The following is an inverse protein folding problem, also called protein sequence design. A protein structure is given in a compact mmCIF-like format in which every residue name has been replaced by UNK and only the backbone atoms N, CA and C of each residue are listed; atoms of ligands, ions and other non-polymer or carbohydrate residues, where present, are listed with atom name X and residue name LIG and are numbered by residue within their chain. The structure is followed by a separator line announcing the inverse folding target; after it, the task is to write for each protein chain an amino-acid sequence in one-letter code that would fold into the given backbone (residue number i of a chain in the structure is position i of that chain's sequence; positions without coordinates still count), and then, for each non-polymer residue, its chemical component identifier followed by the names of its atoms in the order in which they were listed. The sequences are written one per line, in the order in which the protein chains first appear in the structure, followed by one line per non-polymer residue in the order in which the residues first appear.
data_IF_260012377504
#
_entry.id   IF_260012377504
#
_cell.length_a   1.000
_cell.length_b   1.000
_cell.length_c   1.000
_cell.angle_alpha   90.00
_cell.angle_beta   90.00
_cell.angle_gamma   90.00
#
_symmetry.space_group_name_H-M   'P 1'
#
loop_
_entity.id
_entity.type
_entity.pdbx_description
1 polymer ?
#
# COMPACT_ATOMS: atom_id res chain seq x y z
N UNK A 1 -16.13 -13.37 -11.80
CA UNK A 1 -15.69 -13.21 -10.36
C UNK A 1 -16.79 -12.78 -9.49
N UNK A 2 -17.21 -12.98 -8.07
CA UNK A 2 -17.84 -12.32 -7.34
C UNK A 2 -16.79 -10.78 -6.92
N UNK A 3 -17.32 -10.20 -6.45
CA UNK A 3 -17.00 -8.63 -6.52
C UNK A 3 -15.70 -8.56 -5.17
N UNK A 4 -16.55 -9.21 -4.11
CA UNK A 4 -15.61 -9.41 -3.16
C UNK A 4 -14.04 -10.24 -3.95
N UNK A 5 -14.55 -11.65 -4.72
CA UNK A 5 -13.04 -11.99 -5.27
C UNK A 5 -12.23 -11.75 -5.89
N UNK A 6 -12.84 -10.45 -7.24
CA UNK A 6 -12.20 -9.43 -7.62
C UNK A 6 -11.47 -8.91 -6.97
N UNK A 7 -12.09 -8.04 -5.57
CA UNK A 7 -11.26 -7.35 -4.87
C UNK A 7 -9.87 -8.15 -4.24
N UNK A 8 -10.09 -9.08 -3.81
CA UNK A 8 -9.02 -10.16 -3.06
C UNK A 8 -8.29 -10.24 -4.07
N UNK A 9 -8.48 -10.64 -5.63
CA UNK A 9 -7.36 -11.06 -6.36
C UNK A 9 -6.55 -9.53 -6.82
N UNK A 10 -7.28 -8.42 -6.72
CA UNK A 10 -6.42 -7.13 -7.34
C UNK A 10 -5.96 -6.29 -6.31
N UNK A 11 -5.84 -7.26 -5.08
CA UNK A 11 -5.30 -6.49 -3.83
C UNK A 11 -3.89 -7.73 -3.76
N UNK A 12 -4.37 -8.65 -4.05
CA UNK A 12 -3.21 -9.73 -4.34
C UNK A 12 -2.32 -9.37 -5.18
N UNK A 13 -2.48 -8.69 -6.70
CA UNK A 13 -1.83 -8.49 -7.57
C UNK A 13 -1.07 -7.41 -7.04
N UNK A 14 -1.89 -6.11 -6.72
CA UNK A 14 -1.50 -4.85 -6.07
C UNK A 14 0.20 -5.07 -5.15
N UNK A 15 -0.11 -6.09 -3.97
CA UNK A 15 1.36 -6.52 -3.55
C UNK A 15 2.33 -7.01 -4.00
N UNK A 16 1.91 -7.71 -5.25
CA UNK A 16 2.77 -8.53 -5.81
C UNK A 16 3.76 -7.50 -6.14
N UNK A 17 2.81 -6.88 -7.49
CA UNK A 17 3.73 -5.39 -8.34
C UNK A 17 4.57 -4.91 -7.81
N UNK A 18 3.76 -4.77 -6.55
CA UNK A 18 4.39 -3.38 -5.75
C UNK A 18 5.64 -3.42 -4.87
N UNK A 19 5.52 -5.26 -4.43
CA UNK A 19 6.58 -5.82 -3.93
C UNK A 19 7.82 -6.04 -5.02
N UNK A 20 7.76 -6.30 -6.35
CA UNK A 20 8.28 -6.55 -7.17
C UNK A 20 9.08 -5.00 -7.69
N UNK A 21 8.57 -4.08 -7.62
CA UNK A 21 8.83 -2.56 -8.03
C UNK A 21 9.68 -2.33 -6.75
N UNK A 22 9.17 -1.81 -5.55
CA UNK A 22 10.37 -2.03 -4.67
C UNK A 22 11.94 -2.28 -4.94
N UNK A 23 11.62 -4.05 -5.41
CA UNK A 23 12.85 -4.72 -5.54
C UNK A 23 13.25 -4.40 -6.51
N UNK A 24 12.99 -3.65 -7.56
CA UNK A 24 14.01 -3.41 -8.74
C UNK A 24 14.43 -2.08 -8.38
N UNK A 25 13.72 -1.20 -7.57
CA UNK A 25 14.02 0.37 -7.31
C UNK A 25 15.09 0.11 -6.38
N UNK A 26 15.43 -0.08 -5.17
CA UNK A 26 16.27 -0.63 -4.36
C UNK A 26 17.67 -1.32 -4.95
N UNK A 27 17.33 -1.98 -5.96
CA UNK A 27 18.57 -2.52 -7.01
C UNK A 27 19.16 -1.01 -7.74
N UNK A 28 18.71 -0.43 -7.93
CA UNK A 28 19.16 0.53 -8.47
C UNK A 28 19.33 1.82 -7.64
N UNK A 29 18.94 2.21 -6.71
CA UNK A 29 18.68 3.27 -5.58
C UNK A 29 19.17 2.48 -4.22
N UNK A 30 20.09 2.00 -4.06
CA UNK A 30 20.57 1.29 -2.77
C UNK A 30 20.33 1.81 -1.27
N UNK A 31 19.45 1.63 -0.53
CA UNK A 31 19.14 1.95 0.65
C UNK A 31 20.29 2.44 1.69
N UNK A 32 21.17 3.72 1.97
CA UNK A 32 22.02 3.79 2.85
C UNK A 32 21.18 2.16 4.73
N UNK A 33 20.70 2.48 5.46
CA UNK A 33 20.51 1.79 6.56
C UNK A 33 18.82 1.28 6.52
N UNK A 34 18.53 0.33 7.33
CA UNK A 34 17.19 -0.10 8.00
C UNK A 34 16.29 1.26 8.21
N UNK A 35 17.32 2.00 8.71
CA UNK A 35 16.28 3.17 9.57
C UNK A 35 15.58 3.93 8.06
N UNK A 36 16.27 3.97 7.53
CA UNK A 36 15.94 5.00 5.89
C UNK A 36 14.98 4.15 5.37
N UNK A 37 15.01 2.93 5.17
CA UNK A 37 13.63 2.23 4.40
C UNK A 37 12.03 2.47 5.62
N UNK A 38 12.67 2.08 6.66
CA UNK A 38 10.96 2.36 7.77
C UNK A 38 10.60 4.36 7.45
N UNK A 39 11.54 5.04 7.56
CA UNK A 39 11.17 6.00 7.10
C UNK A 39 10.35 6.58 5.72
N UNK A 40 10.86 5.77 4.23
CA UNK A 40 10.27 5.71 3.54
C UNK A 40 9.41 4.92 3.54
N UNK A 41 8.66 3.87 3.95
CA UNK A 41 8.04 3.26 4.14
C UNK A 41 6.61 4.19 4.93
N UNK A 42 7.07 4.67 5.63
CA UNK A 42 6.20 5.85 6.70
C UNK A 42 5.53 6.79 5.73
N UNK A 43 6.43 7.68 5.01
CA UNK A 43 6.40 8.66 4.34
C UNK A 43 5.02 8.17 3.15
N UNK A 44 5.29 7.23 2.39
CA UNK A 44 4.82 6.63 1.51
C UNK A 44 2.92 6.48 1.97
N UNK A 45 3.40 5.56 3.17
CA UNK A 45 2.02 5.32 4.13
C UNK A 45 1.05 6.44 4.20
N UNK A 46 1.53 7.25 4.62
CA UNK A 46 1.39 9.34 4.63
C UNK A 46 0.91 9.66 3.63
N UNK A 47 1.38 9.41 2.57
CA UNK A 47 1.12 10.43 1.18
C UNK A 47 0.02 9.20 0.51
N UNK A 48 -0.20 7.84 0.63
CA UNK A 48 -1.10 7.21 0.25
C UNK A 48 -2.56 7.64 1.19
N UNK A 49 -2.21 7.82 2.48
CA UNK A 49 -3.81 7.99 3.30
C UNK A 49 -4.37 9.36 3.10
N UNK A 50 -3.10 10.08 2.82
CA UNK A 50 -3.87 11.99 2.52
C UNK A 50 -3.99 11.86 1.21
N UNK A 51 -3.54 11.29 0.05
CA UNK A 51 -3.96 10.96 -1.08
C UNK A 51 -5.04 10.84 -1.06
N UNK A 52 -5.27 9.21 -0.69
CA UNK A 52 -6.96 8.39 -0.67
C UNK A 52 -7.92 9.83 -0.17
N UNK A 53 -7.93 10.61 0.93
CA UNK A 53 -8.54 11.13 1.31
C UNK A 53 -8.70 12.49 0.82
N UNK A 54 -7.97 13.43 0.02
CA UNK A 54 -8.29 14.09 -0.66
C UNK A 54 -8.62 13.91 -1.85
N UNK A 55 -8.06 13.01 -2.35
CA UNK A 55 -8.21 12.82 -4.05
C UNK A 55 -9.68 11.94 -3.86
N UNK A 56 -10.38 11.14 -3.03
CA UNK A 56 -11.41 10.63 -2.54
C UNK A 56 -12.55 11.36 -2.70
N UNK A 57 -12.12 12.37 -1.32
CA UNK A 57 -13.37 13.13 -1.00
C UNK A 57 -13.59 14.75 -1.74
N UNK A 58 -12.41 15.15 -2.39
CA UNK A 58 -12.60 16.41 -3.03
C UNK A 58 -12.29 16.33 -4.64
N UNK A 59 -12.10 15.12 -5.30
CA UNK A 59 -12.05 14.70 -6.66
C UNK A 59 -13.03 14.11 -7.17
N UNK A 60 -12.99 12.80 -6.54
CA UNK A 60 -13.74 11.53 -6.47
C UNK A 60 -15.61 11.62 -6.24
N UNK A 61 -15.36 12.82 -5.35
CA UNK A 61 -16.68 13.13 -4.67
C UNK A 61 -17.28 11.56 -3.99
N UNK A 62 -16.48 11.16 -3.33
CA UNK A 62 -16.98 9.93 -2.43
C UNK A 62 -17.04 10.47 -0.99
N UNK A 63 -18.04 10.08 -0.22
CA UNK A 63 -18.71 10.52 1.12
C UNK A 63 -17.56 9.88 2.02
N UNK A 64 -17.23 10.21 2.89
CA UNK A 64 -16.08 9.65 4.41
C UNK A 64 -16.72 8.38 4.66
N UNK A 65 -18.10 8.19 4.66
CA UNK A 65 -18.62 6.39 4.92
C UNK A 65 -18.18 5.76 3.90
N UNK A 66 -18.08 5.86 2.42
CA UNK A 66 -17.73 5.19 1.25
C UNK A 66 -15.69 4.94 1.69
N UNK A 67 -15.35 5.66 1.77
CA UNK A 67 -14.09 5.87 2.29
C UNK A 67 -13.87 4.89 3.28
N UNK A 68 -14.07 5.40 4.30
CA UNK A 68 -14.57 4.32 5.72
C UNK A 68 -14.86 2.83 5.53
N UNK A 69 -15.43 2.42 4.25
CA UNK A 69 -16.50 1.01 3.95
C UNK A 69 -14.70 0.31 3.49
N UNK A 70 -14.07 0.78 2.68
CA UNK A 70 -13.06 0.09 2.36
C UNK A 70 -11.89 -0.13 3.39
N UNK A 71 -12.68 0.65 4.40
CA UNK A 71 -11.34 -0.06 5.89
C UNK A 71 -11.92 -1.55 6.57
N UNK A 72 -12.81 -1.75 6.00
CA UNK A 72 -13.56 -2.63 6.82
C UNK A 72 -13.58 -4.20 6.68
N UNK A 73 -12.52 -4.72 7.62
CA UNK A 73 -12.35 -5.97 7.07
C UNK A 73 -13.37 -6.87 7.51
N UNK A 74 -14.19 -7.00 8.48
CA UNK A 74 -15.24 -7.56 8.64
C UNK A 74 -16.25 -8.15 7.70
N UNK A 75 -16.35 -7.17 6.34
CA UNK A 75 -16.89 -7.14 5.40
C UNK A 75 -15.57 -8.20 3.90
N UNK A 76 -14.62 -7.94 4.32
CA UNK A 76 -13.86 -9.20 3.46
C UNK A 76 -13.07 -8.16 2.76
N UNK A 77 -13.10 -6.71 2.78
CA UNK A 77 -12.14 -5.75 2.09
C UNK A 77 -10.45 -5.70 2.67
N UNK A 78 -9.57 -6.00 1.92
CA UNK A 78 -8.37 -6.33 2.56
C UNK A 78 -7.58 -5.14 2.40
N UNK A 79 -7.90 -3.74 1.78
CA UNK A 79 -7.19 -2.66 1.48
C UNK A 79 -6.12 -2.23 2.36
N UNK A 80 -6.39 -2.63 3.86
CA UNK A 80 -5.43 -2.27 4.92
C UNK A 80 -4.45 -3.21 4.71
N UNK A 81 -4.55 -4.50 4.10
CA UNK A 81 -3.04 -5.32 3.70
C UNK A 81 -2.21 -4.64 2.92
N UNK A 82 -2.86 -4.09 2.21
CA UNK A 82 -2.17 -2.91 1.08
C UNK A 82 -1.48 -1.94 1.95
N UNK A 83 -1.76 -1.20 2.87
CA UNK A 83 -1.20 -0.20 3.35
C UNK A 83 -0.12 -0.81 4.51
N UNK A 84 -0.58 -1.83 5.03
CA UNK A 84 0.92 -1.91 5.94
C UNK A 84 1.43 -2.74 5.14
N UNK A 85 1.37 -3.31 4.16
CA UNK A 85 2.35 -3.92 2.67
C UNK A 85 3.20 -2.59 2.13
N UNK A 86 2.48 -1.33 1.59
CA UNK A 86 3.48 -0.18 1.37
C UNK A 86 4.17 -0.05 2.74
N UNK A 87 4.15 -0.13 3.61
CA UNK A 87 5.25 0.26 4.82
C UNK A 87 6.14 -0.15 5.44
N UNK A 88 5.63 -1.66 5.07
CA UNK A 88 6.94 -2.78 5.62
C UNK A 88 7.84 -2.84 4.37
N UNK A 89 7.33 -3.31 3.25
CA UNK A 89 7.83 -3.75 1.88
C UNK A 89 9.17 -3.38 1.85
N UNK A 90 9.19 -1.78 2.16
CA UNK A 90 11.20 -0.99 1.49
C UNK A 90 11.83 -2.16 2.75
N UNK A 91 11.45 -2.04 4.36
CA UNK A 91 12.40 -2.45 5.22
C UNK A 91 12.32 -4.18 5.27
N UNK A 92 11.34 -5.15 4.64
CA UNK A 92 11.77 -6.53 4.15
C UNK A 92 12.93 -6.87 3.16
N UNK A 93 12.35 -5.66 2.05
CA UNK A 93 13.05 -6.08 0.50
C UNK A 93 14.91 -5.76 1.06
N UNK A 94 14.73 -4.70 1.58
CA UNK A 94 16.20 -4.62 2.06
C UNK A 94 16.86 -5.05 2.70
N UNK A 95 16.21 -6.21 3.82
CA UNK A 95 16.93 -6.87 4.50
C UNK A 95 17.04 -7.96 3.80
N UNK A 96 16.39 -8.65 2.87
CA UNK A 96 16.38 -9.30 1.52
C UNK A 96 17.35 -9.31 0.79
N UNK A 97 17.83 -8.15 0.29
CA UNK A 97 19.12 -8.18 -0.64
C UNK A 97 20.33 -7.85 -0.31
N UNK A 98 20.28 -7.15 0.60
CA UNK A 98 21.33 -7.24 2.08
C UNK A 98 22.21 -8.71 2.35
#
# INVERSE_FOLDING_TARGET
LNELQAHQLSTLTMISLFGGYVWALFKIWEPESANQTMKIGILWLLFTIVFEFLFGHYIAGHSWNKLFFDYNIVKGRVWILVLIWVTIAPYLIYQLQR
#
